data_IF_116279263974
#
_entry.id   IF_116279263974
#
_cell.length_a   1.000
_cell.length_b   1.000
_cell.length_c   1.000
_cell.angle_alpha   90.00
_cell.angle_beta   90.00
_cell.angle_gamma   90.00
#
_symmetry.space_group_name_H-M   'P 1'
#
loop_
_entity.id
_entity.type
_entity.pdbx_description
1 polymer ?
#
# COMPACT_ATOMS: atom_id res chain seq x y z
N UNK A 1 -11.48 -4.54 -7.14
CA UNK A 1 -12.97 -4.74 -6.86
C UNK A 1 -13.10 -5.74 -5.72
N UNK A 2 -12.31 -6.56 -5.81
CA UNK A 2 -12.53 -7.50 -4.58
C UNK A 2 -12.95 -7.35 -3.47
N UNK A 3 -12.49 -6.42 -2.67
CA UNK A 3 -13.15 -5.38 -1.29
C UNK A 3 -14.05 -4.92 -0.86
N UNK A 4 -15.22 -4.42 -2.07
CA UNK A 4 -15.51 -3.08 -2.53
C UNK A 4 -16.74 -3.67 -1.64
N UNK A 5 -17.43 -4.98 -1.68
CA UNK A 5 -18.92 -5.10 -1.04
C UNK A 5 -18.47 -5.31 0.40
N UNK A 6 -17.50 -5.93 0.68
CA UNK A 6 -16.59 -6.34 2.28
C UNK A 6 -16.41 -4.83 2.78
N UNK A 7 -16.02 -3.81 2.00
CA UNK A 7 -15.49 -2.83 2.46
C UNK A 7 -16.96 -2.11 3.42
N UNK A 8 -17.79 -1.51 1.74
CA UNK A 8 -19.44 -1.38 1.77
C UNK A 8 -20.19 -1.60 3.39
N UNK A 9 -20.26 -2.83 3.13
CA UNK A 9 -20.98 -3.82 4.38
C UNK A 9 -20.60 -3.25 5.49
N UNK A 10 -19.17 -3.06 5.70
CA UNK A 10 -18.68 -3.11 6.95
C UNK A 10 -18.45 -1.80 7.30
N UNK A 11 -18.68 -0.32 6.05
CA UNK A 11 -18.84 1.22 6.79
C UNK A 11 -20.63 0.90 6.92
N UNK A 12 -21.57 0.62 6.45
CA UNK A 12 -22.60 0.65 6.64
C UNK A 12 -23.07 0.35 8.32
N UNK A 13 -22.30 -0.60 8.82
CA UNK A 13 -22.73 -1.55 10.42
C UNK A 13 -22.25 -0.04 10.66
N UNK A 14 -21.73 1.15 10.50
CA UNK A 14 -21.56 2.36 11.57
C UNK A 14 -22.44 3.70 11.01
N UNK A 15 -23.60 3.18 9.92
CA UNK A 15 -24.67 4.44 9.78
C UNK A 15 -25.91 3.81 10.30
N UNK A 16 -26.19 4.22 11.87
CA UNK A 16 -26.78 3.97 12.95
C UNK A 16 -28.21 4.99 12.59
N UNK A 17 -27.76 6.04 12.71
CA UNK A 17 -28.88 7.23 12.57
C UNK A 17 -28.14 8.47 12.07
N UNK A 18 -27.42 8.23 11.07
CA UNK A 18 -27.08 9.70 10.01
C UNK A 18 -27.72 9.03 8.85
N UNK A 19 -28.22 10.39 8.39
CA UNK A 19 -28.92 10.67 6.88
C UNK A 19 -27.71 10.17 5.98
N UNK A 20 -26.80 8.98 5.81
CA UNK A 20 -25.87 9.26 4.62
C UNK A 20 -26.80 7.55 3.79
N UNK A 21 -26.06 7.71 2.66
CA UNK A 21 -26.33 6.36 1.57
C UNK A 21 -25.04 5.89 0.79
N UNK A 22 -24.60 4.74 1.25
CA UNK A 22 -23.17 4.25 0.57
C UNK A 22 -23.24 3.63 -0.94
N UNK A 23 -23.29 4.15 -1.89
CA UNK A 23 -23.20 3.23 -3.12
C UNK A 23 -21.73 3.00 -3.91
N UNK A 24 -21.77 1.75 -4.35
CA UNK A 24 -21.00 1.35 -5.43
C UNK A 24 -21.45 2.03 -6.00
N UNK A 25 -20.21 3.25 -6.97
CA UNK A 25 -20.13 4.05 -8.40
C UNK A 25 -19.41 3.10 -9.01
N UNK A 26 -18.50 2.31 -9.27
CA UNK A 26 -17.40 1.81 -10.10
C UNK A 26 -17.90 2.19 -11.68
N UNK A 27 -19.18 1.34 -12.15
CA UNK A 27 -19.16 1.03 -13.04
C UNK A 27 -19.51 2.54 -14.02
N UNK A 28 -19.70 4.03 -13.09
CA UNK A 28 -19.86 5.36 -13.76
C UNK A 28 -18.36 5.81 -13.92
N UNK A 29 -17.69 5.57 -12.78
CA UNK A 29 -16.51 6.22 -12.99
C UNK A 29 -15.33 5.77 -13.61
N UNK A 30 -14.36 5.91 -14.32
CA UNK A 30 -13.42 5.34 -14.28
C UNK A 30 -11.66 6.09 -13.28
N UNK A 31 -11.07 5.06 -13.29
CA UNK A 31 -9.95 5.76 -12.28
C UNK A 31 -8.98 6.04 -12.87
N UNK A 32 -8.03 7.05 -13.11
CA UNK A 32 -6.89 7.57 -14.17
C UNK A 32 -5.58 7.80 -13.01
N UNK A 33 -4.46 6.92 -12.85
CA UNK A 33 -3.68 7.93 -12.00
C UNK A 33 -2.77 8.29 -13.34
N UNK A 34 -2.24 9.79 -12.96
CA UNK A 34 -1.64 10.36 -13.58
C UNK A 34 0.14 10.54 -12.71
N UNK A 35 1.14 10.23 -13.49
CA UNK A 35 2.75 10.83 -12.82
C UNK A 35 3.36 11.74 -13.33
N UNK A 36 3.90 12.44 -12.25
CA UNK A 36 4.55 13.83 -12.22
C UNK A 36 3.31 14.84 -13.25
N UNK A 37 2.13 14.66 -12.95
CA UNK A 37 1.11 15.37 -13.66
C UNK A 37 0.00 15.62 -12.28
N UNK A 38 -0.50 16.34 -12.68
CA UNK A 38 -1.36 16.86 -11.80
C UNK A 38 -2.87 17.84 -12.41
N UNK A 39 -3.72 18.05 -12.30
CA UNK A 39 -5.23 18.62 -12.74
C UNK A 39 -5.99 19.13 -11.49
N UNK A 40 -6.96 20.33 -12.00
CA UNK A 40 -7.56 20.79 -10.77
C UNK A 40 -8.19 19.92 -10.21
N UNK A 41 -9.10 18.48 -11.16
CA UNK A 41 -9.82 17.40 -10.64
C UNK A 41 -9.39 16.71 -10.20
N UNK A 42 -8.23 16.55 -9.96
CA UNK A 42 -7.32 15.22 -9.58
C UNK A 42 -7.28 15.48 -7.76
N UNK A 43 -7.14 13.98 -7.63
CA UNK A 43 -6.63 13.91 -5.74
C UNK A 43 -5.26 13.59 -5.61
N UNK A 44 -4.82 14.65 -5.35
CA UNK A 44 -2.78 14.61 -5.17
C UNK A 44 -2.46 13.62 -3.71
N UNK A 45 -2.11 12.49 -4.70
CA UNK A 45 -1.08 11.72 -3.48
C UNK A 45 -0.13 11.76 -2.77
N UNK A 46 0.59 12.30 -3.83
CA UNK A 46 2.00 12.99 -3.29
C UNK A 46 2.78 13.77 -4.54
N UNK A 47 3.70 14.24 -4.65
CA UNK A 47 4.25 15.44 -5.55
C UNK A 47 4.20 14.72 -6.69
N UNK A 48 4.71 13.42 -7.13
CA UNK A 48 4.58 12.35 -8.39
C UNK A 48 3.44 12.28 -8.67
N UNK A 49 2.47 11.99 -7.89
CA UNK A 49 1.16 10.95 -8.43
C UNK A 49 -0.18 11.49 -7.73
N UNK A 50 -1.13 11.63 -8.47
CA UNK A 50 -2.49 12.20 -8.67
C UNK A 50 -3.29 11.03 -8.98
N UNK A 51 -4.83 11.33 -8.77
CA UNK A 51 -5.50 10.32 -9.21
C UNK A 51 -6.97 11.09 -9.27
N UNK A 52 -7.36 10.87 -10.99
CA UNK A 52 -8.94 11.26 -11.24
C UNK A 52 -9.70 10.52 -11.37
N UNK A 53 -10.90 10.68 -11.14
CA UNK A 53 -12.23 10.41 -11.35
C UNK A 53 -13.05 10.57 -12.51
N UNK A 54 -12.80 9.71 -13.95
CA UNK A 54 -13.58 10.05 -14.77
C UNK A 54 -14.65 9.75 -15.57
N UNK A 55 -15.71 10.42 -15.89
CA UNK A 55 -16.54 9.48 -16.48
C UNK A 55 -16.43 9.31 -18.08
N UNK A 56 -17.29 8.37 -18.58
CA UNK A 56 -16.83 7.45 -19.90
C UNK A 56 -16.12 8.60 -20.86
N UNK A 57 -16.55 9.86 -20.90
CA UNK A 57 -16.60 10.51 -21.95
C UNK A 57 -15.45 11.52 -21.96
N UNK A 58 -14.69 11.46 -20.05
CA UNK A 58 -13.47 12.59 -19.57
C UNK A 58 -12.07 11.93 -20.01
N UNK A 59 -12.01 10.98 -20.40
CA UNK A 59 -10.63 10.30 -20.33
C UNK A 59 -9.74 9.94 -22.01
N UNK A 60 -10.60 10.58 -23.05
CA UNK A 60 -10.29 10.90 -24.64
C UNK A 60 -9.32 11.76 -24.69
N UNK A 61 -8.64 12.54 -23.64
CA UNK A 61 -7.38 13.15 -23.42
C UNK A 61 -6.04 12.59 -23.16
N UNK A 62 -6.14 11.76 -22.80
CA UNK A 62 -5.30 10.83 -22.05
C UNK A 62 -4.75 10.18 -22.88
N UNK A 63 -2.99 9.83 -22.75
CA UNK A 63 -2.28 8.72 -23.35
C UNK A 63 -1.84 7.96 -22.60
N UNK A 64 -2.96 6.77 -22.24
CA UNK A 64 -2.61 5.82 -21.75
C UNK A 64 -1.33 4.72 -21.83
N UNK A 65 -0.46 4.81 -20.63
CA UNK A 65 0.47 3.88 -20.59
C UNK A 65 0.09 2.55 -19.95
N UNK A 66 0.77 1.04 -19.65
CA UNK A 66 0.77 0.07 -19.84
C UNK A 66 0.45 0.11 -17.88
N UNK A 67 -0.38 -0.46 -17.21
CA UNK A 67 -0.80 -0.91 -15.42
C UNK A 67 0.37 -0.63 -14.98
N UNK A 68 1.50 -1.18 -15.44
CA UNK A 68 2.73 -1.89 -14.68
C UNK A 68 3.47 -0.37 -14.59
N UNK A 69 2.91 0.68 -15.08
CA UNK A 69 4.13 2.11 -15.01
C UNK A 69 3.63 2.55 -13.36
N UNK A 70 2.13 2.61 -13.71
CA UNK A 70 1.10 2.99 -12.48
C UNK A 70 2.01 2.07 -11.37
N UNK A 71 1.72 1.15 -11.02
CA UNK A 71 2.49 0.14 -10.05
C UNK A 71 3.58 0.14 -9.64
N UNK A 72 4.62 0.10 -10.37
CA UNK A 72 5.99 0.60 -10.03
C UNK A 72 6.25 1.72 -9.92
N UNK A 73 5.13 2.54 -10.15
CA UNK A 73 5.73 4.42 -9.51
C UNK A 73 4.81 4.67 -8.07
N UNK A 74 3.46 3.53 -8.23
CA UNK A 74 3.20 3.25 -6.62
C UNK A 74 4.61 2.86 -5.78
N UNK A 75 4.90 1.61 -5.88
CA UNK A 75 5.78 1.55 -5.28
C UNK A 75 7.04 1.95 -5.28
N UNK A 76 7.68 2.76 -6.06
CA UNK A 76 8.57 3.63 -5.59
C UNK A 76 8.38 4.66 -5.07
N UNK A 77 6.80 5.70 -4.97
CA UNK A 77 6.24 6.21 -3.86
C UNK A 77 5.97 5.83 -2.90
N UNK A 78 6.06 4.51 -2.38
CA UNK A 78 5.79 3.63 -1.23
C UNK A 78 4.40 3.92 -0.75
N UNK A 79 3.43 3.59 -1.68
CA UNK A 79 1.94 3.39 -1.72
C UNK A 79 1.68 2.43 -1.80
N UNK A 80 1.29 1.66 -0.67
CA UNK A 80 0.53 0.09 -1.05
C UNK A 80 -0.92 -0.03 -1.51
N UNK A 81 -0.91 -1.24 -1.92
CA UNK A 81 -2.47 -1.96 -2.08
C UNK A 81 -2.82 -2.80 -1.34
N UNK A 82 -3.99 -2.59 -0.50
CA UNK A 82 -4.77 -3.66 -0.02
C UNK A 82 -5.54 -4.18 -1.10
N UNK A 83 -5.01 -5.61 -0.73
CA UNK A 83 -5.94 -6.84 -1.76
C UNK A 83 -6.36 -7.88 -0.36
N UNK A 84 -7.22 -8.69 -1.09
CA UNK A 84 -8.00 -9.78 -0.26
C UNK A 84 -7.13 -10.50 0.56
N UNK A 85 -5.72 -10.96 -0.16
CA UNK A 85 -4.53 -11.56 0.56
C UNK A 85 -3.97 -10.68 2.27
N UNK A 86 -3.77 -9.56 1.75
CA UNK A 86 -3.42 -8.75 3.36
C UNK A 86 -4.02 -7.63 3.69
N UNK A 87 -5.46 -8.11 3.29
CA UNK A 87 -6.96 -6.97 4.13
C UNK A 87 -6.86 -8.11 6.17
N UNK A 88 -6.98 -6.71 6.47
CA UNK A 88 -6.62 -7.30 8.03
C UNK A 88 -5.23 -7.56 8.25
N UNK A 89 -4.49 -7.59 7.77
CA UNK A 89 -2.95 -7.94 8.23
C UNK A 89 -1.81 -7.19 9.06
N UNK A 90 -2.42 -5.87 8.25
CA UNK A 90 -1.56 -4.61 9.01
C UNK A 90 -2.36 -3.18 9.72
N UNK A 91 -1.50 -2.80 10.56
CA UNK A 91 -1.62 -1.79 11.19
C UNK A 91 -1.17 -0.16 10.33
N UNK A 92 -1.53 0.55 9.97
CA UNK A 92 -1.50 1.85 8.90
C UNK A 92 0.01 1.96 9.35
N UNK A 93 0.76 1.90 10.67
CA UNK A 93 2.10 1.76 10.49
C UNK A 93 2.82 1.43 9.95
N UNK A 94 2.70 0.36 9.70
CA UNK A 94 3.83 -0.75 9.15
C UNK A 94 3.72 -0.80 7.38
N UNK A 95 2.66 -0.01 6.90
CA UNK A 95 2.41 0.33 5.82
C UNK A 95 2.97 2.09 5.74
N UNK A 96 3.76 2.95 6.68
CA UNK A 96 4.35 4.07 6.82
C UNK A 96 3.07 4.82 6.53
N UNK A 97 1.60 4.33 6.59
CA UNK A 97 0.27 5.64 6.70
C UNK A 97 0.42 6.22 7.68
N UNK A 98 1.38 6.47 8.37
CA UNK A 98 1.38 7.60 9.65
C UNK A 98 2.15 8.39 9.51
N UNK A 99 3.27 8.25 8.46
CA UNK A 99 4.32 9.52 8.52
C UNK A 99 4.12 10.47 7.71
N UNK A 100 3.37 10.66 6.41
CA UNK A 100 2.68 10.84 5.40
C UNK A 100 1.51 11.54 5.73
N UNK A 101 0.33 12.97 4.24
CA UNK A 101 -0.45 13.35 4.27
C UNK A 101 -1.18 12.02 3.91
N UNK A 102 -0.96 11.40 3.23
CA UNK A 102 -1.87 10.40 2.57
C UNK A 102 -2.74 8.94 3.75
N UNK A 103 -2.25 9.57 4.41
CA UNK A 103 -2.44 8.32 5.61
C UNK A 103 -3.56 8.28 6.54
N UNK A 104 -3.43 8.17 7.97
CA UNK A 104 -4.15 8.41 8.67
C UNK A 104 -4.31 9.53 9.13
N UNK A 105 -5.17 10.14 9.35
CA UNK A 105 -5.45 11.37 9.99
C UNK A 105 -5.33 11.76 11.50
N UNK A 106 -4.44 12.35 12.42
CA UNK A 106 -4.81 12.46 13.67
C UNK A 106 -5.23 13.48 14.26
N UNK A 107 -5.93 14.52 13.22
CA UNK A 107 -6.88 15.87 13.29
C UNK A 107 -8.15 15.83 13.73
N UNK A 108 -8.63 14.09 12.37
CA UNK A 108 -10.14 13.88 12.12
C UNK A 108 -10.48 13.39 13.64
N UNK A 109 -12.44 13.73 13.26
CA UNK A 109 -12.93 13.10 14.04
C UNK A 109 -12.45 11.69 14.51
N UNK A 110 -13.42 11.14 15.80
CA UNK A 110 -12.89 9.58 16.08
C UNK A 110 -13.36 8.42 15.23
N UNK A 111 -12.58 7.17 15.25
CA UNK A 111 -13.41 5.95 13.95
C UNK A 111 -12.72 4.92 15.34
N UNK A 112 -13.77 3.95 14.91
CA UNK A 112 -13.18 2.66 15.72
C UNK A 112 -11.81 1.68 15.19
N UNK A 113 -11.18 1.51 16.61
CA UNK A 113 -9.77 1.02 16.56
C UNK A 113 -8.91 1.82 16.41
N UNK A 114 -9.17 3.42 16.25
CA UNK A 114 -8.14 4.66 16.30
C UNK A 114 -7.40 4.57 17.79
N UNK A 115 -7.61 3.93 18.82
CA UNK A 115 -6.84 3.59 20.11
C UNK A 115 -5.87 3.06 19.77
N UNK A 116 -5.51 2.05 19.30
CA UNK A 116 -4.42 1.23 18.69
C UNK A 116 -3.72 1.47 17.64
N UNK A 117 -4.24 2.73 17.15
CA UNK A 117 -3.15 3.62 16.13
C UNK A 117 -2.53 4.53 16.82
N UNK A 118 -3.47 5.15 17.33
CA UNK A 118 -3.15 6.46 18.29
C UNK A 118 -2.06 6.01 19.20
N UNK A 119 -2.37 5.58 19.83
CA UNK A 119 -1.33 4.50 21.10
C UNK A 119 0.00 4.06 20.54
N UNK A 120 0.04 3.77 19.21
CA UNK A 120 1.08 3.27 18.50
C UNK A 120 1.98 4.63 17.87
N UNK A 121 1.37 5.15 17.44
CA UNK A 121 1.90 6.54 17.06
C UNK A 121 2.32 7.12 18.33
N UNK A 122 2.03 7.80 19.48
CA UNK A 122 2.23 8.79 20.19
C UNK A 122 2.89 8.13 21.17
N UNK A 123 2.81 6.72 21.62
CA UNK A 123 4.13 6.27 23.03
C UNK A 123 4.54 4.91 22.36
N UNK A 124 4.13 4.66 20.94
CA UNK A 124 4.93 3.50 20.45
C UNK A 124 5.96 3.22 19.34
N UNK A 125 7.05 2.67 19.50
CA UNK A 125 7.70 2.27 18.14
C UNK A 125 6.95 1.28 17.90
N UNK A 126 7.25 1.66 16.22
CA UNK A 126 7.01 0.72 15.38
C UNK A 126 7.91 -0.05 14.88
N UNK A 127 7.55 -1.55 14.81
CA UNK A 127 9.07 -2.59 14.87
C UNK A 127 8.95 -3.18 13.39
N UNK A 128 7.73 -2.85 12.66
CA UNK A 128 7.86 -3.14 11.17
C UNK A 128 7.77 -1.79 10.49
N UNK A 129 7.73 -1.45 9.11
CA UNK A 129 7.70 -0.18 8.32
C UNK A 129 8.06 -1.14 6.98
N UNK A 130 7.52 -0.25 6.02
CA UNK A 130 7.40 -0.45 4.41
C UNK A 130 8.51 -0.35 3.96
N UNK A 131 9.26 -1.27 3.27
CA UNK A 131 10.42 -0.83 2.34
C UNK A 131 9.84 -1.20 0.89
N UNK A 132 10.83 -0.84 0.30
CA UNK A 132 10.74 -0.81 -1.39
C UNK A 132 11.97 -2.36 -1.64
N UNK A 133 11.70 -3.27 -2.12
CA UNK A 133 12.79 -4.20 -2.67
C UNK A 133 12.77 -4.56 -3.91
N UNK A 134 13.93 -5.08 -4.54
CA UNK A 134 13.58 -6.09 -5.81
C UNK A 134 14.66 -7.44 -6.32
N UNK A 135 13.82 -8.15 -7.38
CA UNK A 135 14.60 -9.10 -6.91
C UNK A 135 14.17 -9.50 -8.61
N UNK A 136 15.61 -10.53 -9.08
CA UNK A 136 15.37 -11.12 -10.67
C UNK A 136 14.37 -12.17 -10.50
N UNK A 137 14.26 -12.89 -9.36
CA UNK A 137 12.81 -13.94 -9.02
C UNK A 137 12.00 -13.28 -8.59
N UNK A 138 10.63 -14.30 -9.56
CA UNK A 138 9.27 -14.11 -8.93
C UNK A 138 8.93 -13.31 -7.45
N UNK A 139 8.28 -12.25 -7.27
CA UNK A 139 7.42 -12.35 -5.87
C UNK A 139 6.39 -12.12 -6.20
N UNK A 140 5.69 -12.81 -4.97
CA UNK A 140 4.32 -12.61 -4.88
C UNK A 140 3.73 -12.22 -3.57
N UNK A 141 2.57 -10.99 -3.77
CA UNK A 141 1.67 -10.79 -2.60
C UNK A 141 1.83 -11.96 -1.54
N UNK A 142 1.94 -11.24 -0.84
CA UNK A 142 1.66 -12.35 0.87
C UNK A 142 3.20 -13.69 1.33
N UNK A 143 4.21 -13.59 -0.06
CA UNK A 143 5.41 -13.35 0.37
C UNK A 143 6.25 -13.52 1.44
N UNK A 144 6.31 -14.10 2.46
CA UNK A 144 7.25 -14.04 3.67
C UNK A 144 8.38 -13.53 3.49
N UNK A 145 9.04 -12.25 4.32
CA UNK A 145 10.89 -11.99 3.93
C UNK A 145 11.31 -13.06 5.42
N UNK A 146 12.44 -13.34 4.90
CA UNK A 146 13.47 -14.25 6.10
C UNK A 146 14.36 -13.36 5.82
N UNK A 147 15.00 -13.46 7.24
CA UNK A 147 16.98 -12.60 7.51
C UNK A 147 17.22 -14.04 8.73
N UNK A 148 18.13 -14.01 8.11
CA UNK A 148 19.32 -15.54 9.07
C UNK A 148 19.36 -14.93 10.38
N UNK A 149 19.69 -13.09 10.43
CA UNK A 149 19.72 -12.57 11.87
C UNK A 149 19.07 -12.44 12.69
N UNK A 150 17.79 -12.69 12.37
CA UNK A 150 16.53 -12.59 13.38
C UNK A 150 16.71 -13.94 14.47
N UNK A 151 16.57 -13.43 15.53
CA UNK A 151 16.74 -14.79 16.60
C UNK A 151 14.89 -14.74 16.47
N UNK A 152 14.25 -14.38 15.78
CA UNK A 152 12.46 -15.05 15.68
C UNK A 152 12.51 -16.16 14.79
N UNK A 153 11.87 -17.68 15.29
CA UNK A 153 11.89 -18.58 14.10
C UNK A 153 10.27 -18.08 13.54
N UNK A 154 9.93 -16.63 13.29
CA UNK A 154 9.49 -16.44 12.52
C UNK A 154 9.78 -15.50 11.36
N UNK A 155 8.68 -15.35 10.52
CA UNK A 155 9.25 -14.20 9.48
C UNK A 155 9.72 -12.76 9.91
N UNK A 156 10.05 -12.04 9.50
CA UNK A 156 10.97 -11.03 9.59
C UNK A 156 10.07 -9.62 8.92
N UNK A 157 9.40 -10.08 7.64
CA UNK A 157 8.06 -9.46 7.11
C UNK A 157 7.73 -10.31 5.99
N UNK A 158 6.47 -9.48 5.02
CA UNK A 158 5.89 -10.47 4.21
C UNK A 158 5.68 -9.06 3.21
N UNK A 159 5.22 -9.82 1.69
CA UNK A 159 5.32 -8.54 0.71
C UNK A 159 3.56 -7.98 0.52
N UNK A 160 3.47 -6.54 0.51
CA UNK A 160 2.21 -5.95 0.35
C UNK A 160 1.90 -6.16 -1.13
N UNK A 161 2.63 -5.73 -1.69
CA UNK A 161 2.48 -5.36 -3.29
C UNK A 161 3.45 -5.87 -4.16
N UNK A 162 3.10 -6.08 -5.04
CA UNK A 162 4.53 -5.88 -6.43
C UNK A 162 4.21 -5.77 -7.59
N UNK A 163 4.94 -5.37 -8.58
CA UNK A 163 4.76 -5.45 -9.68
C UNK A 163 6.35 -6.45 -10.58
N UNK A 164 5.47 -6.97 -12.04
CA UNK A 164 6.89 -7.08 -12.87
C UNK A 164 6.93 -5.65 -13.67
N UNK A 165 8.70 -5.40 -14.01
CA UNK A 165 8.75 -4.14 -14.60
C UNK A 165 9.93 -4.52 -15.15
N UNK A 166 10.07 -4.63 -16.58
CA UNK A 166 11.39 -4.97 -17.31
C UNK A 166 11.58 -6.77 -16.85
N UNK A 167 13.14 -6.59 -16.92
CA UNK A 167 13.41 -7.82 -15.94
C UNK A 167 13.29 -7.93 -14.76
N UNK A 168 13.48 -7.12 -13.90
CA UNK A 168 13.60 -7.46 -12.41
C UNK A 168 11.28 -7.20 -11.62
N UNK A 169 11.75 -8.10 -11.08
CA UNK A 169 10.36 -7.53 -9.92
C UNK A 169 10.42 -6.61 -8.48
N UNK A 170 9.82 -5.95 -8.64
CA UNK A 170 9.60 -4.89 -7.57
C UNK A 170 8.79 -5.18 -6.63
N UNK A 171 9.14 -4.87 -5.40
CA UNK A 171 7.92 -4.90 -4.48
C UNK A 171 7.84 -4.02 -3.36
N UNK A 172 6.28 -3.59 -2.26
CA UNK A 172 6.89 -3.25 -1.46
C UNK A 172 6.84 -4.75 -0.15
N UNK A 173 7.35 -4.43 0.69
CA UNK A 173 7.54 -5.72 1.87
C UNK A 173 7.72 -4.75 3.03
N UNK A 174 6.90 -5.48 3.86
CA UNK A 174 6.88 -5.32 5.69
C UNK A 174 8.39 -5.93 6.10
N UNK A 175 9.07 -4.87 6.98
CA UNK A 175 10.26 -5.49 7.30
C UNK A 175 10.35 -5.01 8.65
N UNK A 176 10.65 -6.11 9.72
CA UNK A 176 11.25 -5.19 11.01
C UNK A 176 12.63 -4.10 10.75
N UNK A 177 12.65 -2.92 11.38
CA UNK A 177 12.91 -2.41 11.31
C UNK A 177 14.71 -2.61 11.42
N UNK A 178 14.70 -3.25 12.39
CA UNK A 178 16.02 -4.15 13.34
C UNK A 178 17.05 -4.94 11.73
N UNK A 179 16.22 -5.27 10.79
CA UNK A 179 16.55 -5.65 9.97
C UNK A 179 16.77 -5.01 8.76
N UNK A 180 16.51 -3.98 8.34
CA UNK A 180 16.50 -3.09 6.90
C UNK A 180 17.47 -2.85 6.65
N UNK A 181 19.02 -3.43 7.18
CA UNK A 181 20.20 -3.21 6.65
C UNK A 181 21.16 -4.91 6.69
N UNK A 182 20.09 -5.53 6.96
CA UNK A 182 20.61 -7.29 7.05
C UNK A 182 20.39 -7.40 5.53
N UNK A 183 20.85 -8.74 4.70
CA UNK A 183 20.28 -9.74 3.92
C UNK A 183 18.98 -10.21 3.84
N UNK A 184 18.35 -10.38 2.92
CA UNK A 184 16.97 -10.31 2.91
C UNK A 184 16.53 -11.57 2.28
N UNK A 185 16.08 -12.54 2.12
CA UNK A 185 15.42 -13.70 1.31
C UNK A 185 14.13 -13.81 1.46
N UNK A 186 13.43 -14.66 -0.15
CA UNK A 186 12.37 -14.14 0.25
C UNK A 186 11.96 -16.17 0.27
N UNK A 187 10.63 -15.89 1.30
CA UNK A 187 10.24 -17.30 1.83
C UNK A 187 11.03 -18.18 2.89
N UNK A 188 12.46 -18.64 2.25
CA UNK A 188 13.05 -19.44 3.74
C UNK A 188 14.46 -19.02 2.95
N UNK A 189 15.89 -19.16 3.63
CA UNK A 189 16.94 -18.93 4.10
C UNK A 189 17.58 -19.20 2.45
N UNK A 190 17.25 -19.98 1.87
CA UNK A 190 18.00 -20.88 0.59
C UNK A 190 16.79 -19.84 -0.87
N UNK A 191 15.68 -19.17 -0.10
CA UNK A 191 15.38 -18.56 -1.19
C UNK A 191 16.30 -17.54 -1.88
N UNK A 192 15.08 -16.82 -3.14
CA UNK A 192 15.81 -15.50 -3.95
C UNK A 192 16.19 -14.55 -3.24
N UNK A 193 17.57 -14.00 -2.97
CA UNK A 193 17.82 -12.39 -2.28
C UNK A 193 16.97 -11.46 -2.89
N UNK A 194 16.49 -10.52 -2.03
CA UNK A 194 16.03 -9.75 -2.27
C UNK A 194 16.95 -8.17 -2.25
N UNK A 195 17.20 -7.12 -3.09
CA UNK A 195 17.94 -6.28 -2.77
C UNK A 195 17.26 -5.37 -2.28
N UNK A 196 17.18 -3.94 -1.27
CA UNK A 196 16.62 -3.00 -0.81
C UNK A 196 16.76 -1.83 -1.95
N UNK A 197 15.77 -1.11 -2.14
CA UNK A 197 15.83 0.03 -3.44
C UNK A 197 15.73 0.95 -1.34
N UNK A 198 16.84 2.17 -1.56
CA UNK A 198 16.70 3.37 -1.00
C UNK A 198 16.09 4.46 -0.54
N UNK A 199 15.27 4.97 -0.97
CA UNK A 199 14.82 6.37 -1.13
C UNK A 199 15.83 7.55 -0.23
N UNK A 200 16.17 7.80 -1.48
CA UNK A 200 16.69 9.32 -1.07
C UNK A 200 16.17 10.45 -0.30
#
# INVERSE_FOLDING_TARGET
>A
LDLIETVKNRLQMFILMSDVKIENVTEKYQQVGLINESSTDSYVLNNQLSLILANSHGTEKFTFASQQYWDKACIDNLIPEVNPITTEKFVPQMLNLDIDEIGVSFTKGCYPGQEVVARLHYLGKTKRRLFVFKSVAEIKVGDDLFCPSSKSARTCGSVVFQVKFEADYFCLATLEVVHKDDQIYLNNEQGPTLTRINHE
#
